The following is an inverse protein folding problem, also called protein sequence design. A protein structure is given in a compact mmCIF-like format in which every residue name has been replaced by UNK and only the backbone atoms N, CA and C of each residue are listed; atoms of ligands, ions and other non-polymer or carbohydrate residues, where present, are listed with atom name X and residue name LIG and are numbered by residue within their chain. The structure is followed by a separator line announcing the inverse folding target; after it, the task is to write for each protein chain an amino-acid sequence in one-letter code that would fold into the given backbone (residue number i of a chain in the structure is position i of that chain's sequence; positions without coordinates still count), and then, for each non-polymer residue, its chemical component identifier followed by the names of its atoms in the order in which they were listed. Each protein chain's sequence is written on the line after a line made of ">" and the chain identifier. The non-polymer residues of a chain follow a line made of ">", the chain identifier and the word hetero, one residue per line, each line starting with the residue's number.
data_IF_217829955317
#
_entry.id   IF_217829955317
#
_cell.length_a   1.000
_cell.length_b   1.000
_cell.length_c   1.000
_cell.angle_alpha   90.00
_cell.angle_beta   90.00
_cell.angle_gamma   90.00
#
_symmetry.space_group_name_H-M   'P 1'
#
loop_
_entity.id
_entity.type
_entity.pdbx_description
1 polymer ?
#
# COMPACT_ATOMS: atom_id res chain seq x y z
N UNK A 1 0.94 0.00 -11.23
CA UNK A 1 0.85 -1.41 -11.26
C UNK A 1 2.04 -2.15 -11.04
N UNK A 2 2.93 -1.96 -12.05
CA UNK A 2 3.80 -2.88 -12.40
C UNK A 2 5.33 -3.00 -11.40
N UNK A 3 5.37 -2.11 -10.79
CA UNK A 3 6.04 -2.06 -9.63
C UNK A 3 5.42 -2.88 -8.14
N UNK A 4 4.67 -2.96 -7.94
CA UNK A 4 3.70 -3.51 -7.21
C UNK A 4 3.70 -4.96 -7.20
N UNK A 5 3.25 -5.53 -8.60
CA UNK A 5 3.57 -6.95 -8.90
C UNK A 5 5.25 -7.35 -8.59
N UNK A 6 6.16 -6.60 -9.26
CA UNK A 6 7.72 -6.67 -8.61
C UNK A 6 7.84 -6.99 -7.49
N UNK A 7 7.18 -6.49 -6.83
CA UNK A 7 7.44 -6.25 -5.31
C UNK A 7 6.55 -7.40 -4.57
N UNK A 8 5.39 -7.81 -4.89
CA UNK A 8 4.97 -9.08 -4.80
C UNK A 8 5.64 -10.20 -4.84
N UNK A 9 6.08 -10.14 -6.17
CA UNK A 9 6.78 -11.49 -6.98
C UNK A 9 8.59 -11.44 -6.31
N UNK A 10 8.85 -10.52 -5.68
CA UNK A 10 10.57 -10.80 -5.40
C UNK A 10 10.13 -10.99 -3.77
N UNK A 11 9.16 -10.65 -3.27
CA UNK A 11 8.93 -10.98 -1.75
C UNK A 11 8.24 -12.63 -1.66
N UNK A 12 7.37 -12.86 -2.54
CA UNK A 12 7.10 -14.56 -2.56
C UNK A 12 8.35 -14.88 -2.97
N UNK A 13 9.64 -14.89 -4.23
CA UNK A 13 10.23 -16.04 -4.45
C UNK A 13 11.61 -15.85 -3.19
N UNK A 14 11.79 -14.63 -2.23
CA UNK A 14 11.92 -14.18 -1.07
C UNK A 14 11.85 -15.69 -0.52
N UNK A 15 10.34 -15.63 0.12
CA UNK A 15 9.96 -16.84 1.00
C UNK A 15 9.65 -17.94 0.27
N UNK A 16 9.90 -18.25 -1.10
CA UNK A 16 10.12 -19.69 -1.37
C UNK A 16 11.24 -19.88 -1.52
N UNK A 17 12.33 -19.17 -0.82
CA UNK A 17 13.62 -20.22 -0.26
C UNK A 17 14.50 -19.91 -1.65
N UNK A 18 14.32 -18.94 -2.59
CA UNK A 18 15.47 -18.93 -3.19
C UNK A 18 16.78 -18.66 -3.20
N UNK A 19 18.04 -19.07 -4.01
CA UNK A 19 19.11 -18.73 -3.65
C UNK A 19 19.50 -17.63 -3.19
N UNK A 20 20.50 -17.03 -2.34
CA UNK A 20 20.00 -16.06 -1.88
C UNK A 20 21.19 -15.11 -3.02
N UNK A 21 22.33 -15.54 -3.33
CA UNK A 21 23.03 -15.04 -4.80
C UNK A 21 22.14 -14.51 -6.25
N UNK A 22 21.12 -15.59 -6.36
CA UNK A 22 20.39 -15.48 -7.24
C UNK A 22 19.10 -14.60 -6.72
N UNK A 23 18.46 -14.14 -5.46
CA UNK A 23 18.02 -13.11 -4.95
C UNK A 23 18.66 -11.71 -5.55
N UNK A 24 19.58 -11.41 -4.63
CA UNK A 24 20.75 -10.24 -4.82
C UNK A 24 20.83 -9.96 -6.12
N UNK A 25 21.19 -10.83 -7.46
CA UNK A 25 21.61 -10.52 -8.42
C UNK A 25 20.12 -10.24 -9.37
N UNK A 26 19.04 -10.59 -8.88
CA UNK A 26 17.36 -9.93 -9.42
C UNK A 26 17.62 -8.80 -9.00
N UNK A 27 17.45 -8.57 -7.93
CA UNK A 27 17.79 -7.26 -6.83
C UNK A 27 18.27 -6.29 -7.62
N UNK A 28 19.15 -6.40 -7.73
CA UNK A 28 20.51 -5.20 -8.08
C UNK A 28 19.82 -4.64 -9.84
N UNK A 29 19.30 -6.29 -10.33
CA UNK A 29 19.28 -5.91 -12.03
C UNK A 29 17.79 -4.85 -12.23
N UNK A 30 16.92 -5.39 -10.56
CA UNK A 30 15.54 -4.74 -10.83
C UNK A 30 16.25 -2.97 -10.25
N UNK A 31 16.67 -2.76 -9.61
CA UNK A 31 16.67 -1.69 -8.99
C UNK A 31 17.35 -0.87 -10.33
N UNK A 32 18.77 -1.49 -11.04
CA UNK A 32 19.08 -0.45 -12.40
C UNK A 32 18.64 -0.41 -13.41
N UNK A 33 17.00 -1.29 -13.33
CA UNK A 33 15.86 -0.96 -14.60
C UNK A 33 15.51 0.41 -14.32
N UNK A 34 15.17 0.18 -12.94
CA UNK A 34 14.06 1.22 -11.96
C UNK A 34 14.47 2.50 -12.51
N UNK A 35 16.03 2.54 -12.37
CA UNK A 35 16.75 3.59 -11.91
C UNK A 35 17.31 4.08 -13.69
N UNK A 36 17.66 3.45 -14.27
CA UNK A 36 17.55 3.49 -15.94
C UNK A 36 16.50 4.20 -16.58
N UNK A 37 15.55 3.51 -16.53
CA UNK A 37 14.22 3.88 -17.06
C UNK A 37 13.86 5.06 -15.95
N UNK A 38 14.01 5.81 -14.95
CA UNK A 38 13.69 6.89 -14.15
C UNK A 38 14.54 7.97 -14.82
N UNK A 39 15.92 8.13 -15.21
CA UNK A 39 16.90 8.62 -16.00
C UNK A 39 16.73 9.18 -17.24
N UNK A 40 16.04 8.14 -17.48
CA UNK A 40 15.83 8.44 -19.36
C UNK A 40 14.14 9.24 -19.83
N UNK A 41 13.75 9.10 -18.78
CA UNK A 41 12.30 9.63 -19.18
C UNK A 41 12.19 10.87 -18.42
N UNK A 42 12.19 12.43 -19.11
CA UNK A 42 11.95 13.80 -18.56
C UNK A 42 10.55 13.69 -17.56
N UNK A 43 9.67 13.22 -18.15
CA UNK A 43 8.47 12.94 -16.77
C UNK A 43 8.46 12.52 -15.68
N UNK A 44 9.19 11.31 -15.96
CA UNK A 44 9.66 10.92 -14.46
C UNK A 44 10.45 11.45 -13.47
N UNK A 45 11.57 11.82 -13.78
CA UNK A 45 12.82 12.95 -13.26
C UNK A 45 11.89 14.09 -12.86
N UNK A 46 11.12 14.42 -13.75
CA UNK A 46 9.94 15.85 -12.83
C UNK A 46 9.30 15.79 -12.09
N UNK A 47 8.77 13.87 -11.66
CA UNK A 47 8.12 13.99 -10.86
C UNK A 47 9.06 13.30 -9.25
N UNK A 48 10.01 13.03 -9.97
CA UNK A 48 11.17 13.16 -8.53
C UNK A 48 11.93 14.42 -8.27
N UNK A 49 11.86 15.88 -9.06
CA UNK A 49 11.62 17.07 -8.48
C UNK A 49 10.92 17.81 -7.97
N UNK A 50 9.89 17.23 -8.73
CA UNK A 50 8.26 17.93 -7.59
C UNK A 50 7.86 17.06 -6.42
N UNK A 51 8.75 16.22 -5.97
CA UNK A 51 8.78 15.42 -4.86
C UNK A 51 9.32 16.09 -3.67
N UNK A 52 11.30 16.36 -4.19
CA UNK A 52 12.06 16.66 -3.49
C UNK A 52 11.62 18.29 -3.15
N UNK A 53 11.33 19.38 -3.88
CA UNK A 53 10.82 20.36 -3.54
C UNK A 53 9.39 20.84 -4.16
N UNK A 54 8.25 20.38 -3.22
CA UNK A 54 6.98 20.57 -3.79
C UNK A 54 6.34 22.20 -3.56
N UNK A 55 7.15 23.02 -2.95
CA UNK A 55 7.05 24.08 -2.55
C UNK A 55 7.59 25.27 -3.29
N UNK A 56 8.00 25.07 -4.78
CA UNK A 56 8.38 25.76 -5.81
C UNK A 56 6.97 26.20 -6.59
N UNK A 57 7.32 27.41 -7.07
CA UNK A 57 5.61 27.77 -7.70
C UNK A 57 5.37 27.14 -8.90
N UNK A 58 6.55 26.77 -9.30
CA UNK A 58 6.36 26.07 -10.96
C UNK A 58 5.73 24.29 -10.54
N UNK A 59 5.77 23.93 -9.58
CA UNK A 59 5.41 22.63 -8.87
C UNK A 59 4.26 22.55 -8.28
N UNK A 60 3.95 23.20 -7.50
CA UNK A 60 2.72 23.37 -6.87
C UNK A 60 1.78 23.63 -7.52
N UNK A 61 1.95 24.18 -8.78
CA UNK A 61 1.00 24.65 -9.75
C UNK A 61 0.79 23.16 -10.70
N UNK A 62 1.04 22.46 -10.09
CA UNK A 62 0.49 20.84 -11.25
C UNK A 62 1.17 19.65 -10.71
N UNK A 63 2.48 19.27 -10.60
CA UNK A 63 2.94 17.83 -9.78
C UNK A 63 2.49 17.62 -8.61
N UNK A 64 2.86 18.68 -7.72
CA UNK A 64 3.09 18.87 -6.33
C UNK A 64 1.80 19.21 -5.36
N UNK A 65 0.72 19.87 -6.43
CA UNK A 65 -0.67 20.36 -6.02
C UNK A 65 -0.85 19.21 -5.31
N UNK A 66 -1.09 18.05 -5.36
CA UNK A 66 -2.06 16.94 -4.97
C UNK A 66 -0.89 16.92 -3.16
N UNK A 67 0.13 17.39 -3.37
CA UNK A 67 1.13 16.43 -2.45
C UNK A 67 0.79 17.94 -1.50
N UNK A 68 0.99 19.14 -1.95
CA UNK A 68 1.12 19.89 -0.81
C UNK A 68 -0.37 20.24 -0.27
N UNK A 69 -1.44 20.39 -1.09
CA UNK A 69 -2.89 20.10 -0.24
C UNK A 69 -3.06 18.67 0.71
N UNK A 70 -2.24 17.83 0.53
CA UNK A 70 -2.56 16.69 1.14
C UNK A 70 -1.66 16.74 2.57
N UNK A 71 -0.54 17.73 2.32
CA UNK A 71 0.21 17.75 3.92
C UNK A 71 -0.77 19.08 4.68
N UNK A 72 -1.20 19.85 3.84
CA UNK A 72 -2.24 21.20 4.48
C UNK A 72 -3.17 20.37 5.04
N UNK A 73 -3.81 19.27 4.77
CA UNK A 73 -4.93 18.51 5.47
C UNK A 73 -4.29 17.88 6.75
N UNK A 74 -3.44 16.95 7.17
CA UNK A 74 -2.63 16.64 7.70
C UNK A 74 -2.20 17.34 8.54
N UNK A 75 -1.97 19.30 8.21
CA UNK A 75 -1.58 19.93 9.35
C UNK A 75 -2.51 20.26 10.20
N UNK A 76 -4.10 20.61 9.41
CA UNK A 76 -5.13 21.11 9.83
C UNK A 76 -5.46 20.38 11.09
N UNK A 77 -5.45 18.35 10.38
CA UNK A 77 -6.05 17.68 12.17
C UNK A 77 -5.69 17.82 13.05
N UNK A 78 -3.91 18.32 13.17
CA UNK A 78 -4.00 18.40 14.70
C UNK A 78 -3.76 16.86 15.13
N UNK A 79 -3.82 16.88 16.71
CA UNK A 79 -4.13 15.60 17.45
C UNK A 79 -5.42 14.71 17.03
N UNK A 80 -6.63 15.43 16.79
CA UNK A 80 -7.96 14.73 17.05
C UNK A 80 -9.20 15.21 16.13
N UNK A 81 -8.14 16.02 14.63
CA UNK A 81 -9.31 16.14 13.67
C UNK A 81 -9.80 17.40 13.63
N UNK A 82 -10.60 17.89 12.68
CA UNK A 82 -11.79 18.62 12.52
C UNK A 82 -12.92 18.53 13.12
N UNK A 83 -12.93 17.41 12.99
CA UNK A 83 -14.62 16.64 13.10
C UNK A 83 -15.17 15.60 12.27
N UNK A 84 -15.93 15.39 11.44
CA UNK A 84 -16.34 14.46 10.42
C UNK A 84 -16.89 15.07 9.28
N UNK A 85 -17.07 14.85 8.71
CA UNK A 85 -17.58 15.81 7.39
C UNK A 85 -16.86 17.24 7.86
N UNK A 86 -16.36 17.93 8.90
CA UNK A 86 -15.80 19.44 8.64
C UNK A 86 -14.24 19.55 7.44
N UNK A 87 -13.88 18.49 6.81
CA UNK A 87 -12.84 18.47 5.64
C UNK A 87 -13.11 19.50 4.99
N UNK A 88 -12.06 20.43 4.87
CA UNK A 88 -12.65 21.30 3.80
C UNK A 88 -11.18 21.14 2.96
N UNK A 89 -10.66 20.27 2.37
CA UNK A 89 -9.67 19.78 1.49
C UNK A 89 -10.82 18.73 0.67
N UNK A 90 -11.60 18.66 1.51
CA UNK A 90 -12.60 17.55 0.41
C UNK A 90 -13.62 18.05 -0.16
N UNK A 91 -14.05 19.50 -0.39
CA UNK A 91 -14.57 20.88 -0.90
C UNK A 91 -14.05 20.93 -2.44
N UNK A 92 -13.36 20.13 -3.08
CA UNK A 92 -12.77 19.83 -4.47
C UNK A 92 -11.39 20.88 -4.40
N UNK A 93 -10.60 21.16 -2.92
CA UNK A 93 -9.37 21.83 -3.40
C UNK A 93 -8.24 20.57 -3.35
N UNK A 94 -8.49 18.96 -3.18
CA UNK A 94 -7.64 18.16 -3.17
C UNK A 94 -8.37 17.19 -4.56
N UNK A 95 -7.84 16.95 -5.57
CA UNK A 95 -8.54 16.34 -6.92
C UNK A 95 -8.03 14.82 -6.66
N UNK A 96 -8.87 13.81 -6.48
CA UNK A 96 -8.56 12.64 -6.08
C UNK A 96 -8.41 12.16 -4.26
N UNK A 97 -9.17 13.24 -3.71
CA UNK A 97 -9.29 12.96 -2.46
C UNK A 97 -10.12 11.52 -1.96
N UNK A 98 -11.22 11.10 -2.85
CA UNK A 98 -12.01 9.33 -2.87
C UNK A 98 -11.15 8.62 -2.58
N UNK A 99 -9.70 8.53 -3.93
CA UNK A 99 -9.41 7.59 -4.11
C UNK A 99 -8.03 7.86 -3.41
N UNK A 100 -6.46 8.19 -3.73
CA UNK A 100 -5.74 8.34 -3.64
C UNK A 100 -5.15 9.12 -2.87
N UNK A 101 -5.73 10.17 -2.31
CA UNK A 101 -5.65 10.55 -0.75
C UNK A 101 -6.42 11.00 0.17
N UNK A 102 -7.46 9.86 -0.15
CA UNK A 102 -8.44 9.40 1.22
C UNK A 102 -7.86 9.28 2.82
N UNK A 103 -6.57 8.88 2.94
CA UNK A 103 -5.72 9.48 3.99
C UNK A 103 -5.44 10.21 4.83
N UNK A 104 -5.24 11.30 3.75
CA UNK A 104 -4.75 13.31 4.08
C UNK A 104 -6.58 13.14 4.70
N UNK A 105 -7.71 13.37 3.74
CA UNK A 105 -8.84 13.68 4.34
C UNK A 105 -9.18 12.68 6.07
N UNK A 106 -9.02 11.52 6.10
CA UNK A 106 -9.03 10.74 7.65
C UNK A 106 -7.96 11.64 8.51
N UNK A 107 -6.67 12.54 8.49
CA UNK A 107 -5.43 13.04 8.59
C UNK A 107 -6.29 14.54 9.22
N UNK A 108 -7.54 15.18 8.32
CA UNK A 108 -8.22 16.43 8.67
C UNK A 108 -9.47 16.19 9.63
N UNK A 109 -9.91 15.38 9.45
CA UNK A 109 -11.41 14.76 9.94
C UNK A 109 -10.84 13.89 11.27
N UNK A 110 -9.92 13.52 11.55
CA UNK A 110 -10.03 12.56 12.79
C UNK A 110 -8.64 12.98 13.49
N UNK A 111 -7.41 13.54 12.62
CA UNK A 111 -6.61 13.73 13.24
C UNK A 111 -5.39 12.63 13.01
N UNK A 112 -4.24 12.87 14.24
CA UNK A 112 -3.20 11.67 14.27
C UNK A 112 -3.65 10.38 14.83
N UNK A 113 -5.14 10.51 15.65
CA UNK A 113 -5.29 9.41 16.48
C UNK A 113 -5.85 8.44 14.85
N UNK A 114 -6.31 8.92 14.06
CA UNK A 114 -7.69 8.08 13.04
C UNK A 114 -6.48 7.84 12.40
N UNK A 115 -5.42 8.27 12.02
CA UNK A 115 -4.45 7.82 10.99
C UNK A 115 -3.65 7.01 11.57
N UNK A 116 -3.07 6.59 12.89
CA UNK A 116 -2.51 5.95 13.42
C UNK A 116 -3.57 4.55 13.71
N UNK A 117 -4.41 4.83 14.04
CA UNK A 117 -5.73 3.37 14.27
C UNK A 117 -5.80 2.88 12.68
N UNK A 118 -5.85 3.30 11.52
CA UNK A 118 -5.88 3.12 10.48
C UNK A 118 -4.50 1.66 10.18
N UNK A 119 -3.34 2.84 10.63
CA UNK A 119 -2.34 2.27 10.47
C UNK A 119 -1.52 0.62 10.88
N UNK A 120 -2.43 1.06 11.95
CA UNK A 120 -2.35 -0.63 13.26
C UNK A 120 -3.63 -1.57 12.53
N UNK A 121 -4.58 -1.03 11.82
CA UNK A 121 -5.61 -2.03 11.25
C UNK A 121 -5.20 -2.96 10.08
N UNK A 122 -4.05 -1.53 9.11
CA UNK A 122 -3.65 -2.51 8.17
C UNK A 122 -2.15 -3.76 8.86
N UNK A 123 -1.83 -3.37 9.58
CA UNK A 123 -0.45 -3.84 10.39
C UNK A 123 -1.52 -5.31 10.76
N UNK A 124 -2.15 -4.95 11.57
CA UNK A 124 -3.05 -6.18 11.98
C UNK A 124 -3.94 -7.04 10.69
N UNK A 125 -3.98 -6.70 9.59
CA UNK A 125 -4.62 -7.05 8.50
C UNK A 125 -3.44 -8.33 8.02
N UNK A 126 -2.01 -7.21 7.96
CA UNK A 126 -0.93 -8.50 7.09
C UNK A 126 -0.14 -8.90 7.97
N UNK A 127 -0.09 -9.21 9.53
CA UNK A 127 0.13 -9.92 10.63
C UNK A 127 -0.89 -10.91 10.32
N UNK A 128 -1.82 -10.82 10.33
CA UNK A 128 -2.78 -12.15 10.23
C UNK A 128 -2.58 -13.18 9.10
N UNK A 129 -2.58 -12.40 7.67
CA UNK A 129 -2.17 -12.66 6.63
C UNK A 129 -0.97 -13.71 6.78
N UNK A 130 0.10 -13.20 7.61
CA UNK A 130 1.65 -14.20 7.27
C UNK A 130 1.63 -15.24 8.52
N UNK A 131 0.35 -15.26 9.65
CA UNK A 131 0.19 -15.99 10.25
C UNK A 131 -0.20 -17.44 9.85
N UNK A 132 -1.35 -17.05 9.07
CA UNK A 132 -2.19 -18.18 8.19
C UNK A 132 -1.46 -18.71 7.29
N UNK A 133 -0.46 -17.98 6.71
CA UNK A 133 0.49 -18.44 5.25
C UNK A 133 1.14 -19.60 6.23
N UNK A 134 1.68 -19.14 7.66
CA UNK A 134 3.12 -19.79 8.24
C UNK A 134 2.29 -21.25 8.84
N UNK A 135 1.18 -20.83 8.88
CA UNK A 135 0.08 -22.50 9.60
C UNK A 135 -0.15 -23.04 8.05
N UNK A 136 -0.44 -22.51 7.43
CA UNK A 136 -0.22 -23.47 5.45
C UNK A 136 1.28 -23.99 5.16
N UNK A 137 2.05 -23.46 5.67
CA UNK A 137 3.57 -24.13 5.45
C UNK A 137 3.68 -25.37 6.60
N UNK A 138 3.28 -25.25 7.90
CA UNK A 138 3.21 -25.84 8.77
C UNK A 138 2.46 -27.05 8.87
N UNK A 139 1.93 -27.35 7.57
CA UNK A 139 0.72 -28.16 7.16
C UNK A 139 0.91 -28.90 6.19
N UNK A 140 2.25 -28.28 5.27
CA UNK A 140 2.32 -29.04 4.05
C UNK A 140 2.71 -28.25 3.03
N UNK A 141 1.20 -27.56 2.84
CA UNK A 141 0.76 -26.61 1.83
C UNK A 141 1.47 -25.58 1.77
N UNK A 142 2.36 -25.82 0.85
CA UNK A 142 3.04 -24.35 0.61
C UNK A 142 2.72 -23.95 -0.46
N UNK A 143 1.67 -23.97 -1.55
CA UNK A 143 1.05 -23.24 -2.37
C UNK A 143 0.27 -22.83 -2.05
N UNK A 144 -0.80 -22.75 -0.48
CA UNK A 144 -1.43 -21.82 0.24
C UNK A 144 -1.39 -21.04 1.08
N UNK A 145 0.10 -21.73 1.52
CA UNK A 145 1.03 -20.72 2.10
C UNK A 145 1.61 -19.44 1.91
N UNK A 146 2.30 -19.87 0.69
CA UNK A 146 2.97 -18.79 -0.48
C UNK A 146 1.49 -17.77 -0.62
N UNK A 147 0.60 -18.48 -1.08
CA UNK A 147 -0.42 -17.66 -1.69
C UNK A 147 -0.85 -16.61 -0.38
N UNK A 148 -1.12 -16.98 0.51
CA UNK A 148 -1.45 -16.26 1.72
C UNK A 148 -0.77 -15.09 2.15
N UNK A 149 0.84 -15.37 1.96
CA UNK A 149 2.06 -14.78 2.44
C UNK A 149 1.89 -13.51 1.21
N UNK A 150 1.57 -13.79 0.03
CA UNK A 150 1.52 -13.11 -0.88
C UNK A 150 0.50 -11.75 -1.30
N UNK A 151 -0.48 -12.26 -0.63
CA UNK A 151 -2.10 -10.92 -0.47
C UNK A 151 -1.74 -10.66 0.97
N UNK A 152 -0.82 -10.94 1.98
CA UNK A 152 -0.04 -10.30 3.07
C UNK A 152 0.84 -8.90 2.51
N UNK A 153 1.58 -9.56 1.44
CA UNK A 153 2.72 -8.83 0.97
C UNK A 153 1.98 -7.76 0.11
N UNK A 154 1.00 -8.38 -0.93
CA UNK A 154 0.30 -7.29 -2.15
C UNK A 154 -0.39 -5.74 -0.82
N UNK A 155 -1.73 -6.40 -0.10
CA UNK A 155 -2.19 -4.93 0.60
C UNK A 155 -1.12 -4.46 1.42
N UNK A 156 -0.09 -4.99 2.21
CA UNK A 156 0.90 -4.27 3.15
C UNK A 156 1.77 -3.15 2.28
N UNK A 157 2.12 -3.21 1.13
CA UNK A 157 3.09 -2.57 0.35
C UNK A 157 2.23 -1.84 -0.38
N UNK A 158 0.86 -2.23 -0.47
CA UNK A 158 -0.38 -0.92 -1.56
C UNK A 158 -0.50 0.06 -0.50
N UNK A 159 -1.04 -0.15 0.88
CA UNK A 159 -0.96 0.58 1.83
C UNK A 159 0.05 1.02 2.27
N UNK A 160 1.63 1.13 2.36
CA UNK A 160 2.61 1.77 2.79
C UNK A 160 2.77 2.76 1.63
N UNK A 161 2.86 2.01 0.63
CA UNK A 161 3.03 3.22 -1.02
C UNK A 161 2.15 4.31 -0.83
N UNK A 162 0.79 4.02 -0.45
CA UNK A 162 -0.67 4.82 -0.92
C UNK A 162 -0.11 6.05 0.56
N UNK A 163 0.49 5.29 2.08
CA UNK A 163 0.43 6.02 3.42
C UNK A 163 1.26 6.99 3.09
N UNK A 164 3.07 6.34 2.31
CA UNK A 164 3.82 7.03 2.31
C UNK A 164 3.72 8.12 1.10
N UNK A 165 3.07 8.04 0.40
CA UNK A 165 2.70 9.46 -1.19
C UNK A 165 1.47 10.33 -0.16
N UNK A 166 0.73 9.96 0.47
CA UNK A 166 -0.30 11.08 1.48
C UNK A 166 0.83 11.69 2.56
N UNK A 167 1.65 11.52 2.57
CA UNK A 167 2.89 11.93 4.39
C UNK A 167 4.19 12.55 3.20
N UNK A 168 4.37 12.45 1.92
CA UNK A 168 5.28 13.17 1.24
C UNK A 168 7.00 12.82 1.30
N UNK A 169 6.46 10.94 2.17
CA UNK A 169 7.61 9.99 2.26
C UNK A 169 7.85 9.53 0.76
N UNK A 170 6.99 9.72 -0.12
CA UNK A 170 7.52 9.03 -1.35
C UNK A 170 6.81 9.44 -2.55
N UNK A 171 7.08 9.79 -3.94
CA UNK A 171 6.96 10.65 -5.00
C UNK A 171 5.30 9.59 -5.51
N UNK A 172 4.18 10.73 -5.93
CA UNK A 172 2.81 10.84 -6.06
C UNK A 172 2.76 10.10 -7.16
N UNK A 173 1.43 8.54 -6.46
CA UNK A 173 1.71 7.41 -7.32
C UNK A 173 0.00 7.42 -7.31
N UNK A 174 -0.73 6.62 -8.64
CA UNK A 174 -2.04 6.85 -8.63
C UNK A 174 -2.84 5.41 -8.19
N UNK A 175 -2.10 5.09 -6.41
CA UNK A 175 -2.43 3.70 -5.89
C UNK A 175 -3.58 4.05 -4.88
N UNK A 176 -4.48 2.92 -5.13
CA UNK A 176 -5.58 3.28 -3.98
C UNK A 176 -5.04 2.75 -2.76
N UNK A 177 -5.55 3.18 -1.51
CA UNK A 177 -5.38 2.25 -0.63
C UNK A 177 -6.22 1.26 -0.44
N UNK A 178 -5.84 -0.21 -0.08
CA UNK A 178 -6.71 -1.40 -0.30
C UNK A 178 -8.34 -1.18 1.00
N UNK A 179 -9.14 -1.51 0.30
CA UNK A 179 -10.68 -1.45 1.50
C UNK A 179 -11.19 0.08 1.44
N UNK A 180 -10.51 1.10 1.89
CA UNK A 180 -10.65 2.59 2.32
C UNK A 180 -11.30 3.33 0.65
N UNK A 181 -10.43 3.05 -0.07
CA UNK A 181 -9.96 4.21 -1.15
C UNK A 181 -11.24 3.58 -2.33
N UNK A 182 -12.40 5.03 -2.80
CA UNK A 182 -13.63 4.56 -3.98
C UNK A 182 -12.40 3.99 -4.95
N UNK A 183 -13.26 3.21 -5.58
CA UNK A 183 -13.15 2.16 -6.28
C UNK A 183 -13.88 0.80 -7.05
N UNK A 184 -14.96 0.64 -7.44
CA UNK A 184 -15.67 -0.42 -7.30
C UNK A 184 -15.06 -2.13 -8.13
N UNK A 185 -14.11 -2.21 -8.69
CA UNK A 185 -12.92 -2.81 -9.00
C UNK A 185 -12.58 -3.25 -7.84
N UNK A 186 -11.47 -2.28 -7.74
CA UNK A 186 -10.22 -2.54 -6.55
C UNK A 186 -10.82 -3.15 -5.05
N UNK A 187 -12.28 -2.40 -4.76
CA UNK A 187 -12.66 -3.24 -3.32
C UNK A 187 -13.19 -4.51 -3.83
N UNK A 188 -13.90 -5.39 -5.16
CA UNK A 188 -13.86 -6.52 -5.38
C UNK A 188 -13.08 -7.29 -5.38
N UNK A 189 -11.85 -6.93 -6.15
CA UNK A 189 -10.57 -7.50 -5.89
C UNK A 189 -9.53 -7.90 -4.50
N UNK A 190 -10.08 -6.84 -3.80
CA UNK A 190 -9.89 -7.10 -2.36
C UNK A 190 -10.72 -8.14 -2.14
N UNK A 191 -12.09 -8.14 -1.48
CA UNK A 191 -12.95 -9.00 -0.99
C UNK A 191 -12.32 -9.98 -1.42
N UNK A 192 -12.00 -10.63 -3.07
CA UNK A 192 -11.58 -12.08 -3.70
C UNK A 192 -10.13 -11.99 -2.49
N UNK A 193 -9.66 -11.33 -2.76
CA UNK A 193 -8.20 -11.58 -1.88
C UNK A 193 -8.50 -12.24 -0.34
N UNK A 194 -9.22 -11.38 0.30
CA UNK A 194 -9.61 -11.70 1.69
C UNK A 194 -10.65 -13.24 1.52
N UNK A 195 -11.56 -13.32 0.50
CA UNK A 195 -12.14 -14.83 0.62
C UNK A 195 -11.37 -15.54 0.79
N UNK A 196 -10.23 -15.73 -0.37
CA UNK A 196 -9.52 -16.53 -0.60
C UNK A 196 -8.07 -16.85 1.05
N UNK A 197 -7.69 -15.80 1.34
CA UNK A 197 -6.76 -16.12 2.83
C UNK A 197 -8.53 -16.43 3.96
N UNK A 198 -9.45 -16.19 3.84
CA UNK A 198 -10.45 -16.91 4.85
C UNK A 198 -10.69 -18.64 4.91
N UNK A 199 -10.24 -18.76 3.55
CA UNK A 199 -11.22 -20.15 3.07
C UNK A 199 -9.77 -21.56 3.14
N UNK A 200 -8.45 -20.60 2.98
CA UNK A 200 -6.81 -20.85 3.83
C UNK A 200 -6.94 -21.10 4.89
N UNK A 201 -7.30 -19.91 5.84
CA UNK A 201 -7.58 -20.15 7.22
C UNK A 201 -8.33 -21.50 7.61
N UNK A 202 -9.74 -21.10 6.86
CA UNK A 202 -10.63 -22.54 7.11
C UNK A 202 -10.35 -23.74 6.83
N UNK A 203 -9.42 -24.46 6.13
CA UNK A 203 -9.08 -25.79 5.84
C UNK A 203 -7.71 -25.92 6.45
N UNK A 204 -7.11 -24.89 7.28
CA UNK A 204 -5.79 -24.85 7.95
C UNK A 204 -6.59 -25.74 9.23
N UNK A 205 -7.68 -24.74 9.84
CA UNK A 205 -8.50 -25.36 11.07
C UNK A 205 -8.70 -26.69 10.84
N UNK A 206 -9.19 -27.35 9.94
CA UNK A 206 -10.14 -28.44 9.58
C UNK A 206 -8.81 -30.05 9.72
N UNK A 207 -7.95 -29.53 9.05
CA UNK A 207 -6.19 -30.42 9.07
C UNK A 207 -5.97 -30.33 10.71
N UNK A 208 -5.55 -28.93 11.60
CA UNK A 208 -5.21 -28.52 12.92
C UNK A 208 -6.19 -29.89 13.33
N UNK A 209 -7.68 -29.90 13.51
CA UNK A 209 -8.60 -30.63 14.33
C UNK A 209 -8.74 -32.64 13.83
N UNK A 210 -7.41 -32.66 12.87
CA UNK A 210 -6.88 -34.19 12.37
C UNK A 210 -8.36 -34.53 11.08
N UNK A 211 -9.14 -33.35 10.50
CA UNK A 211 -10.35 -33.61 9.96
C UNK A 211 -9.44 -33.69 8.25
N UNK A 212 -9.93 -34.45 7.16
CA UNK A 212 -9.41 -34.36 5.56
C UNK A 212 -10.02 -33.42 4.87
N UNK A 213 -9.54 -32.72 3.58
CA UNK A 213 -9.80 -31.90 3.13
C UNK A 213 -10.32 -32.35 1.84
#
# INVERSE_FOLDING_TARGET
>A
AFMVIAIIAMGILFLGGINAKLFAGLTIVGVLIVTTVIALSEFRRQRIFAFLDPWQAEHAARKGYQLVHSLMAFGRGEWFGVGLGGSVEKLHYLPEAHTDFILAVIGEELGFIGVFVVILLFYWIVRRAFLIGRTALQLDRSFAGLCAKGVGIWIGWQAFINMGVNLGILPTKGLTLPLVSYGGSAILMNMVAFAVLLKIDYENRILMRGGKL
#
